data_IF_252902473911
#
_entry.id   IF_252902473911
#
_cell.length_a   1.000
_cell.length_b   1.000
_cell.length_c   1.000
_cell.angle_alpha   90.00
_cell.angle_beta   90.00
_cell.angle_gamma   90.00
#
_symmetry.space_group_name_H-M   'P 1'
#
loop_
_entity.id
_entity.type
_entity.pdbx_description
1 polymer ?
#
# COMPACT_ATOMS: atom_id res chain seq x y z
N UNK A 1 13.24 9.54 -6.90
CA UNK A 1 14.45 8.84 -5.85
C UNK A 1 14.88 7.56 -7.26
N UNK A 2 16.17 6.97 -6.63
CA UNK A 2 16.75 5.82 -7.16
C UNK A 2 15.76 4.60 -7.31
N UNK A 3 14.84 4.53 -6.10
CA UNK A 3 14.30 3.62 -5.79
C UNK A 3 12.93 3.43 -6.74
N UNK A 4 13.18 2.55 -7.90
CA UNK A 4 11.92 2.57 -9.39
C UNK A 4 10.35 1.62 -8.99
N UNK A 5 11.05 0.63 -8.21
CA UNK A 5 9.91 -0.58 -8.05
C UNK A 5 9.65 -1.08 -6.84
N UNK A 6 8.91 -0.92 -5.76
CA UNK A 6 8.34 -2.12 -4.83
C UNK A 6 7.62 -2.91 -4.99
N UNK A 7 7.81 -4.03 -4.35
CA UNK A 7 6.38 -5.05 -4.35
C UNK A 7 6.00 -5.76 -3.10
N UNK A 8 4.75 -5.53 -2.95
CA UNK A 8 4.52 -5.35 -1.41
C UNK A 8 3.98 -7.31 -1.43
N UNK A 9 4.13 -7.81 -0.73
CA UNK A 9 4.37 -9.30 -0.33
C UNK A 9 2.23 -9.54 -0.17
N UNK A 10 2.04 -8.64 1.15
CA UNK A 10 0.08 -8.53 1.07
C UNK A 10 -0.03 -7.15 1.36
N UNK A 11 -1.65 -6.77 1.84
CA UNK A 11 -1.38 -5.52 2.21
C UNK A 11 -1.70 -4.90 3.63
N UNK A 12 -1.39 -5.48 4.85
CA UNK A 12 -1.31 -5.59 6.29
C UNK A 12 -0.38 -4.38 6.12
N UNK A 13 -0.37 -2.88 7.23
CA UNK A 13 0.07 -1.70 7.15
C UNK A 13 1.45 -2.24 7.59
N UNK A 14 2.12 -3.29 8.41
CA UNK A 14 3.53 -3.37 8.16
C UNK A 14 4.37 -3.76 7.07
N UNK A 15 3.44 -4.29 5.43
CA UNK A 15 4.06 -4.66 4.92
C UNK A 15 3.71 -3.31 3.59
N UNK A 16 3.02 -2.84 3.86
CA UNK A 16 2.18 -2.28 2.50
C UNK A 16 1.76 -0.69 2.74
N UNK A 17 2.37 0.24 4.28
CA UNK A 17 1.51 0.79 5.01
C UNK A 17 2.16 2.02 4.00
N UNK A 18 3.81 1.89 3.52
CA UNK A 18 4.31 2.94 2.93
C UNK A 18 4.03 3.19 1.29
N UNK A 19 3.31 2.26 0.82
CA UNK A 19 3.49 2.15 -0.84
C UNK A 19 2.72 3.08 -1.16
N UNK A 20 1.99 3.73 -0.71
CA UNK A 20 1.38 5.35 -1.58
C UNK A 20 2.05 6.38 -1.33
N UNK A 21 3.56 5.91 0.18
CA UNK A 21 4.56 7.42 -0.17
C UNK A 21 5.08 7.35 -1.52
N UNK A 22 5.97 6.17 -1.67
CA UNK A 22 6.68 5.23 -2.48
C UNK A 22 6.53 5.44 -3.84
N UNK A 23 5.00 5.54 -4.12
CA UNK A 23 4.10 5.76 -5.07
C UNK A 23 3.90 7.36 -6.02
N UNK A 24 4.13 8.13 -4.85
CA UNK A 24 4.61 9.14 -4.83
C UNK A 24 5.48 9.90 -5.27
N UNK A 25 6.48 9.07 -4.64
CA UNK A 25 8.12 9.45 -4.73
C UNK A 25 8.97 9.10 -6.57
N UNK A 26 7.87 8.44 -7.35
CA UNK A 26 7.93 7.72 -8.61
C UNK A 26 8.23 6.73 -8.73
N UNK A 27 7.53 5.58 -7.71
CA UNK A 27 8.04 4.00 -7.74
C UNK A 27 7.02 3.64 -8.16
N UNK A 28 6.90 2.57 -8.99
CA UNK A 28 5.86 2.21 -9.58
C UNK A 28 5.97 0.48 -8.30
N UNK A 29 4.37 0.28 -8.04
CA UNK A 29 4.02 -0.42 -6.65
C UNK A 29 3.21 -1.91 -7.62
N UNK A 30 3.68 -3.02 -7.21
CA UNK A 30 3.42 -4.65 -7.90
C UNK A 30 2.91 -4.67 -6.71
N UNK A 31 1.47 -4.94 -6.52
CA UNK A 31 0.58 -5.98 -5.81
C UNK A 31 -0.29 -6.69 -6.53
N UNK A 32 -0.13 -8.30 -5.63
CA UNK A 32 -1.87 -9.02 -5.73
C UNK A 32 -3.31 -7.91 -6.26
N UNK A 33 -4.15 -8.52 -7.26
CA UNK A 33 -5.09 -8.08 -7.67
C UNK A 33 -6.38 -7.60 -6.58
N UNK A 34 -6.36 -8.72 -5.47
CA UNK A 34 -7.33 -8.22 -4.07
C UNK A 34 -6.58 -7.01 -3.73
N UNK A 35 -4.94 -6.71 -3.34
CA UNK A 35 -4.36 -5.72 -2.51
C UNK A 35 -4.61 -4.11 -3.16
N UNK A 36 -4.73 -4.35 -5.45
CA UNK A 36 -4.59 -3.06 -5.63
C UNK A 36 -5.91 -2.33 -5.02
N UNK A 37 -6.94 -2.63 -4.99
CA UNK A 37 -7.99 -1.53 -4.51
C UNK A 37 -8.15 -0.77 -3.01
N UNK A 38 -7.00 -1.35 -2.17
CA UNK A 38 -6.61 -1.05 -1.47
C UNK A 38 -5.65 -0.14 -1.01
N UNK A 39 -4.34 -0.20 -2.03
CA UNK A 39 -3.49 1.05 -2.33
C UNK A 39 -4.19 1.93 -2.62
N UNK A 40 -5.10 1.81 -3.91
CA UNK A 40 -5.95 3.23 -4.45
C UNK A 40 -6.83 3.79 -3.77
N UNK A 41 -7.23 2.96 -2.45
CA UNK A 41 -8.17 3.59 -1.91
C UNK A 41 -7.63 3.29 -0.45
N UNK A 42 -6.80 3.13 0.38
CA UNK A 42 -6.58 2.55 2.24
C UNK A 42 -7.62 3.02 2.58
N UNK A 43 -9.02 3.62 2.53
CA UNK A 43 -9.68 4.05 3.82
C UNK A 43 -10.14 2.71 4.43
N UNK A 44 -10.54 1.49 3.43
CA UNK A 44 -10.89 0.23 4.29
C UNK A 44 -9.60 -0.43 5.83
N UNK A 45 -8.52 -0.35 4.83
CA UNK A 45 -7.37 -0.74 5.53
C UNK A 45 -7.61 0.01 7.41
N UNK A 46 -7.53 1.28 6.66
CA UNK A 46 -7.40 2.27 7.70
C UNK A 46 -8.18 2.45 8.74
N UNK A 47 -9.64 2.36 8.19
CA UNK A 47 -10.93 1.84 9.25
C UNK A 47 -10.80 0.64 10.52
N UNK A 48 -10.39 -0.23 9.59
CA UNK A 48 -10.16 -1.60 10.00
C UNK A 48 -9.30 -1.76 10.96
N UNK A 49 -7.87 -1.09 10.99
CA UNK A 49 -6.60 -0.73 11.80
C UNK A 49 -6.92 0.01 12.70
N UNK A 50 -7.51 1.17 12.48
CA UNK A 50 -8.19 2.13 13.41
C UNK A 50 -8.87 1.36 14.81
N UNK A 51 -9.99 0.54 14.50
CA UNK A 51 -10.64 -0.10 15.97
C UNK A 51 -10.21 -1.36 16.87
N UNK A 52 -8.45 -1.45 16.03
CA UNK A 52 -7.50 -2.23 17.15
C UNK A 52 -6.71 -1.67 17.51
N UNK A 53 -6.33 -0.27 16.85
CA UNK A 53 -4.60 0.44 17.34
C UNK A 53 -5.24 1.65 18.20
N UNK A 54 -6.53 2.19 17.78
CA UNK A 54 -7.25 3.80 18.13
C UNK A 54 -6.17 4.70 18.10
N UNK A 55 -6.37 5.44 18.88
CA UNK A 55 -5.02 6.53 19.22
C UNK A 55 -3.53 6.34 19.38
N UNK A 56 -3.02 5.09 19.42
CA UNK A 56 -1.80 4.49 18.73
C UNK A 56 -1.93 4.39 17.13
N UNK A 57 -2.98 4.79 16.28
CA UNK A 57 -2.91 4.66 14.90
C UNK A 57 -1.48 5.79 14.15
N UNK A 58 -1.25 6.87 14.87
CA UNK A 58 -0.29 7.94 14.11
C UNK A 58 0.69 7.52 14.50
N UNK A 59 1.04 6.68 15.55
CA UNK A 59 2.57 6.62 16.50
C UNK A 59 2.82 5.81 15.93
N UNK A 60 2.37 4.16 15.91
CA UNK A 60 2.81 2.85 15.54
C UNK A 60 2.72 3.16 13.49
N UNK A 61 2.08 4.18 12.85
CA UNK A 61 1.81 3.54 11.49
C UNK A 61 1.63 4.82 10.50
N UNK A 62 1.53 5.53 11.04
CA UNK A 62 1.82 7.25 10.84
C UNK A 62 0.60 7.49 9.43
N UNK A 63 0.89 8.49 8.85
CA UNK A 63 0.18 8.57 6.94
C UNK A 63 0.42 7.32 6.18
N UNK A 64 -0.94 6.27 6.43
CA UNK A 64 -0.73 6.10 4.60
C UNK A 64 -1.66 6.65 3.48
N UNK A 65 -0.50 6.71 2.88
CA UNK A 65 -0.98 7.62 1.44
C UNK A 65 -2.08 6.59 0.67
N UNK A 66 -2.83 7.16 0.14
CA UNK A 66 -3.02 6.16 -1.23
C UNK A 66 -2.44 6.26 -2.26
N UNK A 67 -2.05 5.78 -2.99
CA UNK A 67 -1.19 5.35 -4.25
C UNK A 67 -2.11 5.94 -5.50
N UNK A 68 -1.59 6.73 -6.31
CA UNK A 68 -1.93 6.88 -7.70
C UNK A 68 -2.70 5.65 -8.68
N UNK A 69 -3.52 5.72 -9.19
CA UNK A 69 -3.63 3.94 -9.70
C UNK A 69 -2.90 4.09 -11.14
N UNK A 70 -2.38 4.80 -12.06
CA UNK A 70 -1.45 4.87 -12.69
C UNK A 70 0.44 4.49 -12.20
N UNK A 71 0.16 4.73 -10.64
CA UNK A 71 1.67 4.10 -9.97
C UNK A 71 1.51 2.38 -9.60
N UNK A 72 -0.25 1.78 -10.38
CA UNK A 72 -0.27 0.43 -8.92
C UNK A 72 -0.17 -0.46 -10.11
N UNK A 73 0.66 -1.40 -10.22
CA UNK A 73 1.21 -2.77 -11.75
C UNK A 73 -0.30 -3.64 -10.84
N UNK A 74 -0.89 -4.41 -11.16
CA UNK A 74 -1.82 -5.14 -10.39
C UNK A 74 -0.56 -6.50 -10.95
N UNK A 75 -0.58 -7.93 -9.83
CA UNK A 75 -0.31 -9.09 -10.12
C UNK A 75 -1.20 -9.66 -9.94
N UNK A 76 -1.39 -10.71 -11.29
CA UNK A 76 -2.32 -11.70 -10.80
C UNK A 76 -1.90 -13.32 -10.17
N UNK A 77 -2.33 -14.07 -9.88
CA UNK A 77 -1.68 -15.51 -9.17
C UNK A 77 -0.94 -16.16 -10.16
N UNK A 78 0.32 -16.79 -9.47
CA UNK A 78 1.05 -17.28 -10.52
C UNK A 78 1.47 -16.49 -11.78
N UNK A 79 1.50 -15.11 -11.82
CA UNK A 79 2.18 -14.34 -12.64
C UNK A 79 3.77 -14.09 -12.07
N UNK A 80 4.62 -13.89 -13.04
CA UNK A 80 6.10 -13.33 -13.29
C UNK A 80 6.46 -12.46 -13.86
N UNK A 81 7.37 -11.42 -12.91
CA UNK A 81 7.83 -9.89 -13.35
C UNK A 81 9.21 -10.38 -13.46
#
# INVERSE_FOLDING_TARGET
ADIQHVLVTHIHLDHAGAAGWWARQGAQIYVHERGAPHLIDPSKLINSASRIYGDRMDELWGETLPAPAEQVTVIYDGERL
#
